data_IF_295208773733
#
_entry.id   IF_295208773733
#
_cell.length_a   1.000
_cell.length_b   1.000
_cell.length_c   1.000
_cell.angle_alpha   90.00
_cell.angle_beta   90.00
_cell.angle_gamma   90.00
#
_symmetry.space_group_name_H-M   'P 1'
#
loop_
_entity.id
_entity.type
_entity.pdbx_description
1 polymer ?
#
# COMPACT_ATOMS: atom_id res chain seq x y z
N UNK A 1 -11.72 18.76 -19.99
CA UNK A 1 -11.32 18.01 -20.93
C UNK A 1 -11.38 16.50 -20.34
N UNK A 2 -12.60 15.74 -20.58
CA UNK A 2 -12.21 14.42 -19.97
C UNK A 2 -11.52 13.21 -20.91
N UNK A 3 -10.43 13.08 -20.70
CA UNK A 3 -9.64 12.14 -21.30
C UNK A 3 -10.68 10.61 -21.22
N UNK A 4 -11.61 10.49 -22.06
CA UNK A 4 -12.11 8.82 -21.93
C UNK A 4 -11.32 7.99 -22.35
N UNK A 5 -11.07 7.12 -21.49
CA UNK A 5 -10.39 5.93 -21.19
C UNK A 5 -10.54 5.40 -22.02
N UNK A 6 -9.25 4.75 -22.97
CA UNK A 6 -9.72 4.06 -24.29
C UNK A 6 -10.34 2.69 -24.06
N UNK A 7 -10.15 2.14 -22.43
CA UNK A 7 -10.54 0.77 -22.12
C UNK A 7 -11.75 1.07 -21.17
N UNK A 8 -13.31 0.73 -21.54
CA UNK A 8 -14.51 0.40 -21.12
C UNK A 8 -14.37 -0.34 -19.92
N UNK A 9 -15.69 0.74 -19.06
CA UNK A 9 -15.85 0.11 -17.58
C UNK A 9 -15.56 -1.11 -17.26
N UNK A 10 -15.48 -2.19 -17.91
CA UNK A 10 -15.53 -3.83 -17.84
C UNK A 10 -14.26 -4.25 -17.66
N UNK A 11 -13.03 -3.53 -18.65
CA UNK A 11 -11.51 -4.24 -18.27
C UNK A 11 -10.63 -3.38 -18.00
N UNK A 12 -10.47 -2.85 -16.82
CA UNK A 12 -9.82 -1.77 -15.34
C UNK A 12 -9.45 -2.57 -14.30
N UNK A 13 -9.88 -4.27 -14.27
CA UNK A 13 -9.23 -4.96 -13.51
C UNK A 13 -7.98 -5.73 -13.96
N UNK A 14 -7.34 -6.13 -13.22
CA UNK A 14 -6.03 -7.03 -13.47
C UNK A 14 -5.87 -8.32 -14.13
N UNK A 15 -5.63 -8.55 -15.16
CA UNK A 15 -5.56 -9.50 -15.75
C UNK A 15 -5.76 -11.21 -14.84
N UNK A 16 -6.68 -12.02 -15.19
CA UNK A 16 -6.25 -13.45 -14.23
C UNK A 16 -4.87 -14.29 -14.43
N UNK A 17 -4.85 -14.31 -12.98
CA UNK A 17 -3.38 -15.28 -13.02
C UNK A 17 -2.87 -16.42 -13.98
N UNK A 18 -1.70 -16.45 -14.20
CA UNK A 18 -1.82 -18.08 -15.07
C UNK A 18 -1.86 -19.20 -14.36
N UNK A 19 -2.20 -20.25 -14.74
CA UNK A 19 -2.92 -21.46 -14.25
C UNK A 19 -1.64 -22.10 -13.91
N UNK A 20 -0.74 -22.15 -14.09
CA UNK A 20 0.60 -22.73 -13.74
C UNK A 20 1.61 -22.04 -12.57
N UNK A 21 2.01 -22.76 -11.88
CA UNK A 21 3.28 -21.73 -11.08
C UNK A 21 4.55 -21.33 -11.79
N UNK A 22 4.27 -21.23 -12.72
CA UNK A 22 5.23 -20.71 -13.44
C UNK A 22 6.40 -19.13 -12.94
N UNK A 23 7.69 -18.82 -12.96
CA UNK A 23 7.87 -17.31 -12.18
C UNK A 23 7.97 -16.87 -13.71
N UNK A 24 7.25 -15.45 -13.08
CA UNK A 24 7.28 -14.63 -14.24
C UNK A 24 8.21 -13.73 -13.80
N UNK A 25 9.15 -12.56 -14.66
CA UNK A 25 9.83 -11.68 -14.50
C UNK A 25 8.84 -10.04 -14.51
N UNK A 26 8.21 -9.44 -13.49
CA UNK A 26 7.57 -8.40 -13.72
C UNK A 26 8.61 -6.85 -13.78
N UNK A 27 8.30 -6.22 -14.40
CA UNK A 27 8.95 -4.90 -14.00
C UNK A 27 7.94 -3.77 -13.29
N UNK A 28 7.71 -3.04 -12.07
CA UNK A 28 7.23 -2.69 -11.24
C UNK A 28 7.90 -0.97 -10.87
N UNK A 29 7.10 -0.20 -10.81
CA UNK A 29 6.96 1.09 -10.43
C UNK A 29 6.56 0.87 -8.65
N UNK A 30 7.04 1.00 -7.86
CA UNK A 30 7.08 0.73 -6.53
C UNK A 30 6.32 1.92 -5.71
N UNK A 31 5.07 1.80 -5.38
CA UNK A 31 4.11 3.06 -5.04
C UNK A 31 3.66 3.19 -3.97
N UNK A 32 3.42 1.89 -3.18
CA UNK A 32 3.02 1.46 -1.39
C UNK A 32 4.00 0.38 -0.80
N UNK A 33 4.26 1.08 0.33
CA UNK A 33 4.87 -0.23 1.70
C UNK A 33 3.70 0.06 2.64
N UNK A 34 3.12 -1.23 2.97
CA UNK A 34 2.23 -1.05 4.00
C UNK A 34 2.54 -0.84 5.05
N UNK A 35 1.70 -0.59 6.56
CA UNK A 35 3.03 -0.57 7.96
C UNK A 35 2.97 -2.33 7.55
N UNK A 36 4.34 -2.41 8.37
CA UNK A 36 4.05 -4.08 9.07
C UNK A 36 3.53 -4.43 9.76
N UNK A 37 3.02 -5.39 9.68
CA UNK A 37 2.60 -6.48 10.73
C UNK A 37 3.15 -8.16 10.76
N UNK A 38 3.10 -7.96 12.42
CA UNK A 38 3.75 -9.22 13.17
C UNK A 38 3.50 -10.81 12.31
N UNK A 39 4.36 -11.66 12.59
CA UNK A 39 4.29 -13.02 11.58
C UNK A 39 5.72 -13.76 12.25
N UNK A 40 4.80 -14.65 12.50
CA UNK A 40 5.25 -16.03 12.95
C UNK A 40 6.66 -16.79 12.24
N UNK A 41 6.21 -16.91 11.06
CA UNK A 41 7.13 -17.31 9.97
C UNK A 41 8.66 -16.20 9.54
N UNK A 42 8.35 -15.20 9.35
CA UNK A 42 9.23 -13.83 8.65
C UNK A 42 9.41 -12.54 9.04
N UNK A 43 8.78 -12.89 10.35
CA UNK A 43 9.04 -11.72 11.63
C UNK A 43 7.80 -10.64 11.53
N UNK A 44 8.40 -10.30 10.80
CA UNK A 44 7.85 -8.81 10.51
C UNK A 44 7.11 -8.66 8.57
N UNK A 45 5.94 -8.90 8.43
CA UNK A 45 6.10 -8.74 6.92
C UNK A 45 4.95 -7.62 6.54
N UNK A 46 5.64 -7.21 5.41
CA UNK A 46 4.69 -5.87 4.41
C UNK A 46 4.08 -6.74 3.43
N UNK A 47 3.00 -5.52 2.54
CA UNK A 47 2.31 -5.76 1.61
C UNK A 47 3.08 -4.79 0.65
N UNK A 48 3.93 -4.33 -0.90
CA UNK A 48 4.39 -3.91 -1.59
C UNK A 48 3.23 -3.68 -2.53
N UNK A 49 2.88 -2.73 -2.99
CA UNK A 49 2.14 -2.29 -4.49
C UNK A 49 2.89 -1.54 -5.11
N UNK A 50 3.11 -2.11 -6.48
CA UNK A 50 2.78 -1.12 -7.84
C UNK A 50 2.73 -1.27 -8.53
N UNK A 51 2.95 -0.65 -9.54
CA UNK A 51 2.00 -0.46 -11.32
C UNK A 51 3.36 -1.13 -12.16
N UNK A 52 2.72 -2.02 -12.75
CA UNK A 52 3.50 -2.44 -13.76
C UNK A 52 3.71 -1.76 -15.11
N UNK A 53 5.02 -1.77 -15.47
CA UNK A 53 5.61 -0.80 -16.49
C UNK A 53 6.08 -1.55 -17.48
N UNK A 54 5.96 -2.68 -17.30
CA UNK A 54 6.83 -3.47 -18.70
C UNK A 54 5.53 -3.83 -19.87
N UNK A 55 4.08 -3.32 -19.55
CA UNK A 55 2.91 -3.62 -20.52
C UNK A 55 2.61 -1.87 -20.48
N UNK A 56 1.63 -2.28 -21.95
CA UNK A 56 0.48 -0.97 -22.58
C UNK A 56 -0.46 -0.36 -21.41
N UNK A 57 -1.08 -1.20 -20.70
CA UNK A 57 -2.04 -1.37 -20.01
C UNK A 57 -1.46 -0.84 -17.96
N UNK A 58 -1.97 0.02 -17.53
CA UNK A 58 -1.97 -0.01 -16.26
C UNK A 58 -2.15 -1.05 -15.32
N UNK A 59 -1.32 -1.78 -14.41
CA UNK A 59 -1.79 -3.49 -14.16
C UNK A 59 -1.24 -3.07 -12.95
N UNK A 60 -1.97 -3.29 -11.57
CA UNK A 60 -1.65 -3.00 -9.94
C UNK A 60 -0.55 -4.43 -10.15
N UNK A 61 0.16 -4.37 -9.25
CA UNK A 61 0.74 -5.71 -8.38
C UNK A 61 0.51 -5.58 -7.14
N UNK A 62 0.43 -6.78 -6.19
CA UNK A 62 0.86 -6.69 -5.08
C UNK A 62 1.72 -8.06 -4.88
N UNK A 63 3.26 -7.78 -4.23
CA UNK A 63 4.15 -8.71 -3.45
C UNK A 63 3.63 -8.35 -2.46
N UNK A 64 3.41 -9.90 -1.84
CA UNK A 64 3.39 -10.48 -0.38
C UNK A 64 3.50 -11.86 -0.45
N UNK A 65 4.34 -12.37 0.93
CA UNK A 65 4.79 -11.57 1.87
C UNK A 65 6.70 -10.86 1.51
N UNK A 66 6.78 -9.60 1.66
CA UNK A 66 7.92 -9.13 1.75
C UNK A 66 8.26 -8.87 2.87
N UNK A 67 9.66 -9.73 3.51
CA UNK A 67 9.90 -9.54 4.69
C UNK A 67 10.42 -8.17 5.17
N UNK A 68 10.13 -7.06 6.25
CA UNK A 68 10.13 -5.66 6.32
C UNK A 68 11.89 -5.13 6.61
N UNK A 69 12.26 -6.32 7.32
CA UNK A 69 13.89 -6.07 7.79
C UNK A 69 14.49 -5.67 6.36
N UNK A 70 14.06 -6.46 5.29
CA UNK A 70 14.82 -6.92 3.93
C UNK A 70 14.75 -5.51 3.35
N UNK A 71 13.20 -4.66 3.28
CA UNK A 71 13.28 -3.31 3.09
C UNK A 71 13.93 -2.01 3.84
N UNK A 72 13.85 -2.49 4.90
CA UNK A 72 15.09 -1.42 5.57
C UNK A 72 16.35 -0.91 5.46
N UNK A 73 17.08 -2.25 4.93
CA UNK A 73 18.52 -2.03 4.48
C UNK A 73 18.77 -0.80 3.27
N UNK A 74 19.68 0.10 3.38
CA UNK A 74 20.30 0.59 2.45
C UNK A 74 19.91 0.21 1.01
N UNK A 75 20.07 -1.31 1.46
CA UNK A 75 20.11 -2.40 0.00
C UNK A 75 18.93 -2.46 -1.17
N UNK A 76 18.05 -1.96 -0.31
CA UNK A 76 16.33 -2.11 -0.79
C UNK A 76 15.80 -0.97 -1.67
N UNK A 77 14.42 -1.76 -2.32
CA UNK A 77 14.09 -0.22 -2.82
C UNK A 77 13.06 0.25 -2.16
N UNK A 78 12.85 1.59 -2.54
CA UNK A 78 12.16 2.65 -2.35
C UNK A 78 10.77 2.91 -2.61
N UNK A 79 9.89 3.55 -2.50
CA UNK A 79 8.64 4.37 -2.67
C UNK A 79 9.31 4.82 -4.12
N UNK A 80 8.41 4.75 -5.44
CA UNK A 80 9.34 5.07 -6.46
C UNK A 80 10.23 4.93 -6.82
N UNK A 81 10.78 3.79 -6.85
CA UNK A 81 11.65 3.02 -7.56
C UNK A 81 11.29 2.01 -8.76
N UNK A 82 11.54 2.04 -9.63
CA UNK A 82 11.49 1.02 -11.03
C UNK A 82 12.30 0.01 -10.02
N UNK A 83 11.44 -1.05 -10.23
CA UNK A 83 12.20 -2.77 -9.88
C UNK A 83 11.88 -3.81 -10.75
N UNK A 84 12.76 -4.40 -11.04
CA UNK A 84 12.55 -5.92 -11.91
C UNK A 84 12.43 -7.20 -11.08
N UNK A 85 11.55 -7.62 -10.71
CA UNK A 85 11.50 -8.81 -9.60
C UNK A 85 10.60 -10.15 -10.56
N UNK A 86 11.82 -11.35 -9.74
CA UNK A 86 10.90 -12.76 -10.17
C UNK A 86 9.81 -12.49 -9.44
N UNK A 87 8.68 -13.35 -9.82
CA UNK A 87 7.77 -13.61 -8.82
C UNK A 87 6.84 -15.12 -9.20
N UNK A 88 5.86 -15.61 -8.54
CA UNK A 88 4.92 -16.42 -8.98
C UNK A 88 3.16 -16.32 -8.08
N UNK A 89 2.74 -16.78 -9.03
CA UNK A 89 1.12 -16.47 -8.51
C UNK A 89 0.75 -16.75 -7.24
N UNK A 90 0.45 -16.04 -6.62
CA UNK A 90 0.00 -16.48 -5.32
C UNK A 90 -1.45 -17.05 -5.23
N UNK A 91 -1.13 -18.44 -4.87
CA UNK A 91 -1.96 -19.19 -4.88
C UNK A 91 -3.26 -19.21 -3.70
N UNK A 92 -2.95 -18.81 -2.59
CA UNK A 92 -3.38 -18.94 -1.37
C UNK A 92 -4.17 -17.37 -1.64
N UNK A 93 -4.06 -16.86 -2.36
CA UNK A 93 -4.69 -15.09 -2.05
C UNK A 93 -5.49 -14.81 -3.51
N UNK A 94 -7.15 -14.92 -3.91
CA UNK A 94 -7.97 -14.99 -4.44
C UNK A 94 -7.99 -13.62 -5.59
N UNK A 95 -7.35 -12.79 -4.98
CA UNK A 95 -7.08 -11.25 -5.85
C UNK A 95 -6.01 -11.19 -6.96
N UNK A 96 -6.63 -11.34 -8.10
CA UNK A 96 -5.47 -11.89 -9.78
C UNK A 96 -3.95 -10.91 -9.48
N UNK A 97 -4.26 -9.79 -9.12
CA UNK A 97 -2.74 -9.05 -9.11
C UNK A 97 -1.48 -9.49 -7.88
N UNK A 98 -2.44 -10.59 -7.01
CA UNK A 98 -0.90 -11.01 -5.99
C UNK A 98 0.07 -12.06 -6.36
N UNK A 99 1.06 -11.62 -6.09
CA UNK A 99 2.14 -12.39 -6.16
C UNK A 99 2.94 -12.79 -4.90
N UNK A 100 4.11 -13.65 -5.14
CA UNK A 100 4.95 -13.94 -4.48
C UNK A 100 6.31 -13.91 -5.12
N UNK A 101 6.75 -12.96 -4.18
CA UNK A 101 7.96 -12.18 -4.94
C UNK A 101 9.19 -13.17 -4.72
N UNK A 102 10.53 -13.57 -5.12
CA UNK A 102 11.49 -14.44 -5.34
C UNK A 102 12.73 -13.26 -4.12
N UNK A 103 12.73 -12.97 -3.11
CA UNK A 103 13.30 -11.70 -2.34
C UNK A 103 14.71 -12.05 -3.35
N UNK A 104 15.28 -12.54 -3.46
CA UNK A 104 17.04 -12.56 -3.83
C UNK A 104 16.69 -12.11 -4.93
N UNK A 105 15.98 -12.39 -6.04
CA UNK A 105 15.68 -11.61 -7.27
C UNK A 105 14.98 -10.11 -7.59
N UNK A 106 14.93 -9.86 -6.72
CA UNK A 106 14.54 -8.09 -6.73
C UNK A 106 15.49 -7.50 -7.09
N UNK A 107 15.80 -6.48 -8.26
CA UNK A 107 17.05 -5.32 -8.64
C UNK A 107 16.18 -4.44 -9.02
N UNK A 108 16.92 -3.57 -8.04
CA UNK A 108 16.48 -1.75 -8.45
C UNK A 108 16.82 -1.82 -9.79
N UNK A 109 16.26 -0.72 -10.54
CA UNK A 109 16.32 -0.64 -11.90
C UNK A 109 17.09 0.89 -11.69
N UNK A 110 15.72 1.95 -11.48
CA UNK A 110 16.45 3.79 -10.73
C UNK A 110 15.41 3.48 -9.54
N UNK A 111 15.86 5.29 -9.10
CA UNK A 111 14.37 6.04 -8.78
C UNK A 111 14.16 6.81 -9.40
N UNK A 112 12.60 7.54 -9.44
CA UNK A 112 11.69 8.46 -9.91
C UNK A 112 11.64 9.81 -9.63
N UNK A 113 12.39 10.25 -9.43
CA UNK A 113 12.41 11.59 -8.61
C UNK A 113 11.98 12.79 -8.73
N UNK A 114 10.67 13.06 -8.06
CA UNK A 114 9.71 14.52 -8.21
C UNK A 114 8.62 13.67 -8.96
N UNK A 115 7.98 14.58 -9.11
CA UNK A 115 6.32 14.33 -9.52
C UNK A 115 6.48 14.48 -11.21
N UNK A 116 6.99 15.21 -11.99
CA UNK A 116 7.29 15.16 -13.40
C UNK A 116 7.46 13.84 -13.76
N UNK A 117 8.20 13.04 -13.38
CA UNK A 117 8.73 11.32 -13.79
C UNK A 117 7.88 10.57 -13.49
N UNK A 118 7.15 10.70 -12.52
CA UNK A 118 5.74 9.80 -11.92
C UNK A 118 4.72 9.99 -12.42
N UNK A 119 4.23 11.15 -12.90
CA UNK A 119 2.78 11.45 -13.09
C UNK A 119 2.62 10.59 -14.49
N UNK A 120 3.55 10.62 -15.47
CA UNK A 120 3.07 9.94 -16.59
C UNK A 120 2.70 8.36 -16.71
N UNK A 121 3.39 7.84 -15.09
CA UNK A 121 3.20 6.73 -15.29
C UNK A 121 1.88 5.85 -14.52
N UNK A 122 1.41 7.67 -13.29
CA UNK A 122 0.89 6.98 -12.45
C UNK A 122 -1.06 7.81 -13.08
N UNK A 123 -1.46 8.61 -13.77
CA UNK A 123 -2.10 9.32 -14.14
C UNK A 123 -3.00 8.51 -14.60
N UNK A 124 -2.29 8.16 -15.49
CA UNK A 124 -3.46 7.14 -16.14
C UNK A 124 -4.36 5.95 -15.46
N UNK A 125 -3.58 5.12 -14.45
CA UNK A 125 -3.92 4.39 -13.39
C UNK A 125 -4.92 5.19 -12.52
N UNK A 126 -5.43 6.70 -12.36
CA UNK A 126 -6.26 7.24 -11.57
C UNK A 126 -7.39 7.02 -11.91
N UNK A 127 -8.63 6.55 -10.83
CA UNK A 127 -9.79 6.27 -10.90
C UNK A 127 -11.03 7.14 -10.06
N UNK A 128 -11.71 7.28 -9.99
CA UNK A 128 -12.39 8.64 -9.82
C UNK A 128 -13.69 7.49 -8.81
N UNK A 129 -13.76 6.62 -8.53
CA UNK A 129 -14.73 5.15 -7.96
C UNK A 129 -14.47 4.76 -6.40
N UNK A 130 -14.43 4.97 -5.48
CA UNK A 130 -14.19 3.72 -4.24
C UNK A 130 -15.77 3.04 -4.08
N UNK A 131 -16.79 3.72 -4.69
CA UNK A 131 -17.91 2.74 -4.68
C UNK A 131 -18.05 1.92 -5.41
N UNK A 132 -17.13 2.30 -7.09
CA UNK A 132 -16.94 0.92 -7.54
C UNK A 132 -16.60 -0.36 -7.08
N UNK A 133 -15.42 0.13 -6.96
CA UNK A 133 -14.45 -0.76 -5.89
C UNK A 133 -15.26 -1.65 -4.52
N UNK A 134 -15.84 -0.87 -3.67
CA UNK A 134 -16.44 -1.69 -2.52
C UNK A 134 -17.23 -2.74 -3.30
N UNK A 135 -18.39 -1.87 -4.32
CA UNK A 135 -19.72 -3.01 -5.19
C UNK A 135 -19.10 -4.17 -5.44
N UNK A 136 -17.79 -3.72 -6.38
CA UNK A 136 -17.60 -5.17 -6.83
C UNK A 136 -17.23 -5.90 -5.89
N UNK A 137 -16.21 -5.88 -4.88
CA UNK A 137 -15.90 -6.56 -4.08
C UNK A 137 -16.92 -7.24 -2.92
N UNK A 138 -17.65 -6.44 -3.03
CA UNK A 138 -18.86 -7.52 -2.58
C UNK A 138 -19.52 -8.60 -3.43
N UNK A 139 -19.74 -8.55 -4.87
CA UNK A 139 -19.96 -9.43 -5.29
C UNK A 139 -19.28 -10.44 -5.75
N UNK A 140 -17.80 -10.23 -5.89
CA UNK A 140 -16.86 -11.05 -6.43
C UNK A 140 -15.43 -11.38 -5.41
N UNK A 141 -14.59 -12.55 -5.21
CA UNK A 141 -13.87 -11.94 -4.16
C UNK A 141 -12.11 -11.79 -5.17
N UNK A 142 -12.42 -12.15 -6.05
CA UNK A 142 -11.59 -11.75 -6.81
C UNK A 142 -11.27 -10.11 -8.19
N UNK A 143 -12.03 -9.51 -7.39
CA UNK A 143 -12.73 -8.43 -8.06
C UNK A 143 -11.06 -7.58 -7.90
N UNK A 144 -11.20 -5.83 -8.76
CA UNK A 144 -9.94 -5.13 -8.27
C UNK A 144 -9.60 -4.61 -6.93
N UNK A 145 -8.44 -4.75 -6.43
CA UNK A 145 -8.02 -5.02 -5.17
C UNK A 145 -7.02 -3.85 -4.55
N UNK A 146 -6.85 -3.15 -5.32
CA UNK A 146 -5.39 -2.02 -5.90
C UNK A 146 -6.34 -1.52 -6.25
N UNK A 147 -5.92 0.19 -6.15
CA UNK A 147 -6.41 1.60 -7.30
C UNK A 147 -5.55 2.73 -6.71
N UNK A 148 -5.73 3.52 -7.45
CA UNK A 148 -5.42 4.74 -6.85
C UNK A 148 -6.54 5.84 -7.21
N UNK A 149 -7.41 6.01 -6.19
CA UNK A 149 -8.48 6.69 -6.29
C UNK A 149 -8.12 8.21 -5.72
N UNK A 150 -8.75 8.97 -7.00
CA UNK A 150 -9.39 10.05 -6.77
C UNK A 150 -10.41 10.79 -6.17
N UNK A 151 -9.99 11.09 -4.48
CA UNK A 151 -11.51 11.75 -4.01
C UNK A 151 -12.08 13.07 -3.93
N UNK A 152 -13.29 13.20 -4.67
CA UNK A 152 -13.94 14.53 -4.91
C UNK A 152 -13.28 15.53 -3.72
N UNK A 153 -13.62 14.92 -2.41
CA UNK A 153 -13.18 15.77 -1.41
C UNK A 153 -12.65 15.52 -0.02
N UNK A 154 -11.45 15.57 0.47
CA UNK A 154 -11.18 14.54 2.12
C UNK A 154 -11.70 15.53 2.80
N UNK A 155 -12.44 15.47 3.92
CA UNK A 155 -12.95 16.02 4.95
C UNK A 155 -12.37 16.05 5.62
N UNK A 156 -11.69 14.72 6.46
CA UNK A 156 -11.16 14.69 7.63
C UNK A 156 -9.89 13.89 7.79
N UNK A 157 -8.87 13.77 8.29
CA UNK A 157 -8.14 12.72 9.15
C UNK A 157 -8.47 12.62 10.29
N UNK A 158 -8.49 11.53 11.02
CA UNK A 158 -9.41 11.30 12.49
C UNK A 158 -7.89 10.31 12.61
N UNK A 159 -7.17 11.28 13.56
CA UNK A 159 -5.95 10.46 14.25
C UNK A 159 -6.67 10.01 15.86
N UNK A 160 -6.54 8.23 16.36
CA UNK A 160 -6.55 8.32 17.08
C UNK A 160 -4.98 7.45 17.80
N UNK A 161 -5.08 7.44 19.79
CA UNK A 161 -4.63 6.56 19.71
C UNK A 161 -4.49 4.87 19.10
N UNK A 162 -3.27 4.19 19.05
CA UNK A 162 -3.38 2.84 18.48
C UNK A 162 -3.40 1.91 19.85
N UNK A 163 -4.80 1.20 19.72
CA UNK A 163 -4.97 0.24 21.31
C UNK A 163 -3.59 -0.84 21.55
N UNK A 164 -2.00 -0.32 20.85
CA UNK A 164 -1.36 -1.64 21.45
C UNK A 164 -1.29 -2.85 20.10
N UNK A 165 -0.69 -3.95 20.33
CA UNK A 165 -0.89 -5.16 19.64
C UNK A 165 -1.84 -5.97 20.36
N UNK A 166 -2.64 -6.75 20.08
CA UNK A 166 -3.40 -7.73 20.13
C UNK A 166 -2.63 -8.99 21.12
N UNK A 167 -3.24 -9.72 21.96
CA UNK A 167 -1.96 -11.09 22.13
C UNK A 167 -1.95 -11.74 21.03
N UNK A 168 -2.58 -12.18 20.11
CA UNK A 168 -2.04 -13.14 19.11
C UNK A 168 -0.71 -12.50 18.39
N UNK A 169 -1.02 -11.04 17.75
CA UNK A 169 0.12 -10.44 17.71
C UNK A 169 1.40 -10.27 18.33
N UNK A 170 1.31 -10.11 19.57
CA UNK A 170 2.30 -9.91 20.39
C UNK A 170 2.61 -11.63 20.51
N UNK A 171 2.00 -12.57 20.98
CA UNK A 171 2.64 -13.72 20.67
C UNK A 171 3.23 -14.34 19.59
N UNK A 172 2.49 -13.97 18.08
CA UNK A 172 4.08 -13.43 17.17
C UNK A 172 5.22 -13.09 17.05
N UNK A 173 5.12 -12.07 17.60
CA UNK A 173 6.45 -11.67 17.74
C UNK A 173 7.18 -11.78 18.64
N UNK A 174 6.68 -12.29 19.69
CA UNK A 174 7.06 -13.00 20.67
C UNK A 174 8.12 -14.31 19.88
N UNK A 175 7.14 -14.88 19.63
CA UNK A 175 7.59 -16.68 18.64
C UNK A 175 8.97 -16.14 17.77
N UNK A 176 9.00 -14.89 16.79
CA UNK A 176 9.80 -14.84 16.16
C UNK A 176 11.04 -14.19 16.45
N UNK A 177 11.20 -13.05 17.99
CA UNK A 177 12.29 -13.23 18.49
C UNK A 177 13.07 -13.73 19.40
N UNK A 178 12.35 -15.20 19.44
CA UNK A 178 12.73 -16.51 20.32
C UNK A 178 13.32 -17.20 19.46
N UNK A 179 13.16 -17.16 18.12
CA UNK A 179 13.64 -17.95 17.25
C UNK A 179 15.32 -18.33 17.23
N UNK A 180 15.71 -19.43 17.00
CA UNK A 180 17.15 -18.99 17.10
C UNK A 180 17.79 -18.60 16.11
N UNK A 181 18.95 -18.17 15.70
CA UNK A 181 19.10 -17.61 14.52
C UNK A 181 20.70 -17.72 14.26
N UNK A 182 21.02 -19.04 13.71
CA UNK A 182 22.15 -19.91 13.36
C UNK A 182 23.11 -18.92 12.49
N UNK A 183 22.51 -17.77 11.92
CA UNK A 183 23.10 -17.40 10.61
C UNK A 183 23.68 -16.07 10.75
N UNK A 184 22.30 -14.87 11.09
CA UNK A 184 22.04 -13.27 10.54
C UNK A 184 22.91 -13.08 11.66
N UNK A 185 23.01 -13.18 12.82
CA UNK A 185 24.20 -12.05 13.83
C UNK A 185 23.35 -11.20 13.97
N UNK A 186 21.57 -10.48 13.57
CA UNK A 186 21.44 -9.59 13.85
C UNK A 186 20.45 -9.49 15.01
N UNK A 187 20.03 -8.42 15.77
CA UNK A 187 19.15 -7.99 16.46
C UNK A 187 17.93 -8.22 16.13
N UNK A 188 17.14 -9.32 16.85
CA UNK A 188 15.83 -9.33 16.60
C UNK A 188 14.91 -8.29 17.21
N UNK A 189 15.11 -6.89 17.58
CA UNK A 189 14.34 -6.01 18.13
C UNK A 189 12.55 -6.36 17.51
N UNK A 190 11.76 -6.39 19.08
CA UNK A 190 10.68 -6.55 18.82
C UNK A 190 9.77 -5.54 17.82
N UNK A 191 8.99 -5.72 16.95
CA UNK A 191 7.76 -4.70 16.38
C UNK A 191 7.43 -3.99 17.23
N UNK A 192 7.12 -2.44 17.57
CA UNK A 192 6.67 -2.25 18.05
C UNK A 192 5.32 -1.00 17.82
N UNK A 193 4.26 -1.50 17.58
CA UNK A 193 2.94 -0.63 17.76
C UNK A 193 3.38 0.68 17.47
N UNK A 194 2.48 1.48 16.81
CA UNK A 194 2.68 2.96 16.53
C UNK A 194 1.77 3.06 17.45
N UNK A 195 2.39 4.80 17.87
CA UNK A 195 1.35 5.42 18.68
C UNK A 195 -0.21 5.67 18.41
N UNK A 196 -0.12 6.01 17.57
CA UNK A 196 -1.13 6.47 16.61
C UNK A 196 -1.78 5.34 15.21
N UNK A 197 -2.97 5.39 15.34
CA UNK A 197 -4.08 5.15 13.76
C UNK A 197 -5.02 6.29 13.19
N UNK A 198 -4.56 6.03 11.76
CA UNK A 198 -5.62 7.38 11.26
C UNK A 198 -6.06 6.60 10.41
N UNK A 199 -7.41 7.53 10.20
CA UNK A 199 -8.18 7.11 9.21
C UNK A 199 -8.75 8.46 8.25
N UNK A 200 -8.80 8.05 7.14
CA UNK A 200 -9.63 9.26 6.08
C UNK A 200 -10.96 9.42 6.47
N UNK A 201 -11.21 10.06 6.10
CA UNK A 201 -12.83 10.45 5.67
C UNK A 201 -12.97 11.52 4.28
N UNK A 202 -13.83 10.67 3.42
CA UNK A 202 -13.39 11.70 2.30
C UNK A 202 -14.78 11.43 1.60
N UNK A 203 -15.31 11.80 -0.23
CA UNK A 203 -16.20 11.40 -0.94
C UNK A 203 -15.02 10.99 -2.36
N UNK A 204 -16.30 9.71 -2.66
CA UNK A 204 -15.51 9.98 -4.04
C UNK A 204 -16.55 11.02 -5.15
N UNK A 205 -15.97 10.49 -7.02
CA UNK A 205 -17.01 11.23 -7.54
C UNK A 205 -17.85 10.56 -7.81
N UNK A 206 -18.56 9.16 -7.93
CA UNK A 206 -19.76 8.48 -7.61
C UNK A 206 -20.63 9.72 -7.71
N UNK A 207 -21.85 9.38 -8.09
CA UNK A 207 -23.46 9.99 -7.49
C UNK A 207 -23.82 9.49 -7.13
N UNK A 208 -24.33 10.11 -5.52
CA UNK A 208 -24.87 9.66 -4.60
C UNK A 208 -23.66 8.81 -3.62
N UNK A 209 -22.40 9.16 -3.96
CA UNK A 209 -21.79 8.78 -2.62
C UNK A 209 -21.89 9.25 -1.32
N UNK A 210 -22.15 8.06 -0.59
CA UNK A 210 -22.54 8.95 1.17
C UNK A 210 -20.92 8.75 2.00
N UNK A 211 -19.76 9.23 0.75
CA UNK A 211 -18.76 8.29 2.16
C UNK A 211 -17.79 7.78 1.89
N UNK A 212 -17.17 7.71 2.63
CA UNK A 212 -16.02 6.72 2.75
C UNK A 212 -14.57 7.12 3.95
N UNK A 213 -15.05 5.94 4.71
CA UNK A 213 -13.79 5.72 6.25
C UNK A 213 -12.93 4.81 5.74
N UNK A 214 -11.47 4.68 5.91
CA UNK A 214 -10.58 4.13 5.41
C UNK A 214 -9.42 4.44 6.22
N UNK A 215 -9.21 3.36 7.33
CA UNK A 215 -7.57 2.79 7.69
C UNK A 215 -6.46 3.42 7.07
N UNK A 216 -5.42 4.05 7.46
CA UNK A 216 -4.14 4.33 6.87
C UNK A 216 -3.54 3.30 6.92
N UNK A 217 -3.00 1.96 6.09
CA UNK A 217 -1.92 1.28 6.71
C UNK A 217 -0.69 1.50 5.57
N UNK A 218 -0.31 3.15 5.90
CA UNK A 218 1.05 3.17 5.25
C UNK A 218 2.29 3.32 5.98
N UNK A 219 3.31 2.75 5.51
CA UNK A 219 4.88 2.45 6.40
C UNK A 219 4.81 4.14 6.68
N UNK A 220 4.79 5.08 5.84
CA UNK A 220 5.14 6.66 5.87
C UNK A 220 4.38 6.88 7.19
N UNK A 221 2.91 6.80 7.40
CA UNK A 221 2.59 6.80 8.64
C UNK A 221 2.93 6.49 10.03
N UNK A 222 3.29 5.56 9.84
CA UNK A 222 4.82 4.60 11.03
C UNK A 222 5.73 5.58 11.11
N UNK A 223 6.43 5.78 10.07
CA UNK A 223 7.91 6.12 10.10
C UNK A 223 8.06 7.96 10.24
N UNK A 224 6.75 8.18 10.12
CA UNK A 224 7.07 9.44 11.25
C UNK A 224 6.47 9.70 12.19
N UNK A 225 5.66 8.87 12.81
CA UNK A 225 5.67 8.55 13.82
C UNK A 225 7.17 8.44 15.11
N UNK A 226 8.16 7.35 14.26
CA UNK A 226 9.49 7.24 14.78
C UNK A 226 9.82 7.99 15.15
N UNK A 227 10.16 8.94 13.67
CA UNK A 227 10.87 10.05 13.50
C UNK A 227 10.30 10.97 14.61
N UNK A 228 9.32 11.59 14.97
CA UNK A 228 9.14 12.18 16.27
C UNK A 228 8.60 11.65 17.62
N UNK A 229 9.71 10.68 17.86
CA UNK A 229 9.53 9.81 19.10
C UNK A 229 9.33 10.55 20.93
N UNK A 230 10.11 11.57 20.53
CA UNK A 230 10.35 12.56 21.73
C UNK A 230 9.05 13.53 21.70
N UNK A 231 8.29 13.76 21.00
CA UNK A 231 6.87 14.81 20.85
C UNK A 231 6.10 14.09 21.68
N UNK A 232 5.21 15.26 22.32
CA UNK A 232 4.28 14.42 23.48
C UNK A 232 2.93 14.35 22.57
N UNK A 233 2.15 13.82 23.02
CA UNK A 233 0.95 13.18 22.11
C UNK A 233 0.17 14.18 21.35
N UNK A 234 -0.16 15.21 22.20
CA UNK A 234 -0.81 16.35 21.18
C UNK A 234 0.07 16.94 20.10
N UNK A 235 1.62 17.25 20.39
CA UNK A 235 2.33 17.80 19.35
C UNK A 235 2.39 16.44 18.02
N UNK A 236 2.66 15.63 18.41
CA UNK A 236 2.64 13.78 17.28
C UNK A 236 1.60 14.26 16.59
N UNK A 237 -0.05 14.00 17.26
CA UNK A 237 -1.07 13.86 16.31
C UNK A 237 -1.45 15.02 15.27
N UNK A 238 -0.95 16.49 16.30
CA UNK A 238 -0.69 17.56 14.84
C UNK A 238 0.29 17.76 13.84
N UNK A 239 1.47 17.04 14.08
CA UNK A 239 2.37 16.94 13.12
C UNK A 239 1.85 15.95 12.05
N UNK A 240 0.91 14.50 12.36
CA UNK A 240 0.73 13.67 11.49
C UNK A 240 -0.55 14.48 10.83
N UNK A 241 -1.52 15.49 11.44
CA UNK A 241 -2.59 15.67 10.93
C UNK A 241 -2.37 17.14 9.92
N UNK A 242 -0.95 17.61 10.27
CA UNK A 242 -0.61 18.85 9.30
C UNK A 242 0.01 18.18 8.41
N UNK A 243 0.78 16.76 8.29
CA UNK A 243 1.63 16.25 7.37
C UNK A 243 0.56 15.55 6.05
N UNK A 244 -0.12 14.69 6.70
CA UNK A 244 -1.25 14.06 5.42
C UNK A 244 -2.38 14.61 5.23
N UNK A 245 -3.38 15.64 6.03
CA UNK A 245 -4.18 16.29 5.97
C UNK A 245 -3.87 17.45 4.83
N UNK A 246 -3.10 18.65 5.97
CA UNK A 246 -2.69 20.31 5.68
C UNK A 246 -1.57 19.84 4.52
N UNK A 247 -0.68 19.29 4.02
CA UNK A 247 -0.40 19.35 3.54
C UNK A 247 -0.42 18.30 2.46
N UNK A 248 -0.34 17.29 2.15
CA UNK A 248 -0.84 16.19 1.49
C UNK A 248 -2.40 16.32 0.21
N UNK A 249 -3.09 16.75 1.18
CA UNK A 249 -4.22 16.64 0.48
C UNK A 249 -4.51 18.45 0.44
N UNK A 250 -3.66 19.42 0.27
CA UNK A 250 -4.08 20.78 0.04
C UNK A 250 -4.76 21.15 -0.72
N UNK A 251 -5.55 22.13 -0.90
CA UNK A 251 -6.24 22.35 -2.20
C UNK A 251 -5.48 22.44 -3.66
N UNK A 252 -4.04 22.51 -3.40
CA UNK A 252 -3.05 23.11 -4.77
C UNK A 252 -2.42 21.58 -5.16
N UNK A 253 -2.78 20.56 -4.16
CA UNK A 253 -2.67 18.85 -4.86
C UNK A 253 -3.46 18.56 -5.82
N UNK A 254 -3.18 17.22 -6.92
CA UNK A 254 -4.08 16.48 -7.17
C UNK A 254 -3.94 15.07 -6.48
N UNK A 255 -4.40 15.24 -5.13
CA UNK A 255 -4.73 14.43 -4.55
C UNK A 255 -5.23 12.98 -5.09
N UNK A 256 -4.78 12.09 -4.63
CA UNK A 256 -5.30 10.31 -4.88
C UNK A 256 -5.39 9.52 -3.74
N UNK A 257 -5.82 8.41 -3.80
CA UNK A 257 -5.13 7.58 -2.18
C UNK A 257 -4.92 6.36 -3.41
N UNK A 258 -3.75 6.15 -2.67
CA UNK A 258 -3.29 4.39 -2.92
C UNK A 258 -4.34 3.35 -1.98
N UNK A 259 -5.45 2.57 -2.87
CA UNK A 259 -5.59 2.27 -1.86
C UNK A 259 -6.02 0.46 -2.19
N UNK A 260 -6.01 -0.02 -1.31
CA UNK A 260 -6.15 -2.15 -1.27
C UNK A 260 -7.04 -2.55 -0.23
N UNK A 261 -7.56 -3.97 -0.49
CA UNK A 261 -7.97 -4.48 0.31
C UNK A 261 -7.33 -5.63 1.09
N UNK A 262 -7.91 -6.58 2.06
CA UNK A 262 -7.21 -7.99 2.49
C UNK A 262 -7.77 -9.16 2.04
N UNK A 263 -7.10 -10.13 1.91
CA UNK A 263 -7.03 -11.36 1.46
C UNK A 263 -8.18 -11.91 2.28
N UNK A 264 -8.37 -11.92 3.86
CA UNK A 264 -9.51 -12.52 4.73
C UNK A 264 -10.32 -11.34 4.68
N UNK A 265 -10.61 -10.29 4.36
CA UNK A 265 -11.76 -8.75 4.54
C UNK A 265 -11.95 -8.55 2.76
N UNK A 266 -11.98 -9.48 1.71
CA UNK A 266 -12.15 -8.13 0.45
C UNK A 266 -12.95 -6.95 -0.05
N UNK A 267 -13.49 -6.84 0.76
CA UNK A 267 -14.74 -5.65 0.57
C UNK A 267 -14.12 -5.03 1.93
N UNK A 268 -13.41 -4.72 2.54
CA UNK A 268 -12.41 -4.01 3.57
C UNK A 268 -11.40 -3.46 2.65
N UNK A 269 -11.53 -2.53 2.17
CA UNK A 269 -10.32 -1.21 1.90
C UNK A 269 -9.84 -0.12 2.54
N UNK A 270 -8.04 -0.04 2.86
CA UNK A 270 -7.53 0.83 3.51
C UNK A 270 -7.09 1.56 2.08
N UNK A 271 -6.83 2.94 3.07
CA UNK A 271 -5.35 4.08 2.38
C UNK A 271 -4.06 3.38 2.78
N UNK A 272 -3.56 2.90 1.65
CA UNK A 272 -2.23 2.56 1.77
C UNK A 272 -1.20 3.65 1.30
N UNK A 273 -1.21 4.55 1.07
CA UNK A 273 -0.75 5.84 0.98
C UNK A 273 -1.38 7.18 0.26
N UNK A 274 -0.61 7.73 -0.18
CA UNK A 274 -0.88 9.43 -1.39
C UNK A 274 -0.03 10.06 -2.15
N UNK A 275 -0.44 9.89 -3.17
CA UNK A 275 -0.37 10.78 -4.25
C UNK A 275 -0.74 12.17 -3.98
N UNK A 276 0.24 12.89 -4.43
CA UNK A 276 0.08 14.39 -4.17
C UNK A 276 0.61 14.92 -4.96
N UNK A 277 0.68 14.75 -6.31
CA UNK A 277 1.69 16.18 -7.02
C UNK A 277 0.96 17.56 -7.16
N UNK A 278 1.87 18.39 -7.11
CA UNK A 278 1.54 19.69 -7.90
C UNK A 278 0.22 19.66 -8.21
N UNK A 279 -0.63 20.50 -8.28
CA UNK A 279 -1.69 20.94 -9.67
C UNK A 279 -0.94 21.84 -10.58
#
# INVERSE_FOLDING_TARGET
>A
MAQMSLFGPGEAGPDPKPADDRMVRLQLLITVKAAPNPSEKYGETVCVAGLRTDVLRPTWVRLYPINFRHLDSDEAFKKYDIVTVDAKPARQDQRRESWKPIMDRIRKKRHLDGWKSRQPLLDPAVEDSMCRLNREAQERSDAQSLALVRPKEVGALKVVPHPGWTAEEQRKIEAYANQPDLFSGRSKSPLQAPRFKAAYHYRCHESGCNGHRQHVIDWELVALQRRFDGYSDAALREALEAKFLGEMCAPNRAVAFYVGNQAKRVHVFSVLGVYWPKR
#
